data_IF_866918130426
#
_entry.id   IF_866918130426
#
_cell.length_a   1.000
_cell.length_b   1.000
_cell.length_c   1.000
_cell.angle_alpha   90.00
_cell.angle_beta   90.00
_cell.angle_gamma   90.00
#
_symmetry.space_group_name_H-M   'P 1'
#
loop_
_entity.id
_entity.type
_entity.pdbx_description
1 polymer ?
#
# COMPACT_ATOMS: atom_id res chain seq x y z
N UNK A 1 -5.63 11.03 -12.62
CA UNK A 1 -4.93 10.19 -11.08
C UNK A 1 -3.07 9.88 -11.53
N UNK A 2 -2.27 10.79 -11.26
CA UNK A 2 -1.19 10.36 -10.95
C UNK A 2 -0.53 9.52 -10.13
N UNK A 3 -0.28 8.21 -10.02
CA UNK A 3 0.49 7.38 -9.32
C UNK A 3 1.88 7.98 -9.00
N UNK A 4 2.12 8.61 -7.94
CA UNK A 4 4.25 8.54 -8.01
C UNK A 4 4.24 7.01 -6.99
N UNK A 5 4.51 6.07 -7.39
CA UNK A 5 4.73 4.90 -6.89
C UNK A 5 6.41 4.95 -5.78
N UNK A 6 5.99 5.42 -4.64
CA UNK A 6 6.83 5.29 -3.92
C UNK A 6 7.13 3.52 -3.13
N UNK A 7 7.49 2.67 -3.66
CA UNK A 7 7.44 1.21 -3.64
C UNK A 7 8.53 0.92 -2.34
N UNK A 8 7.91 1.13 -1.06
CA UNK A 8 8.22 0.34 0.25
C UNK A 8 7.96 -1.33 0.03
N UNK A 9 9.08 -1.99 -0.70
CA UNK A 9 8.99 -3.23 -0.51
C UNK A 9 9.62 -3.97 0.88
N UNK A 10 8.85 -4.84 1.15
CA UNK A 10 9.50 -5.72 2.46
C UNK A 10 8.86 -7.25 2.11
N UNK A 11 10.40 -8.49 2.13
CA UNK A 11 9.34 -9.68 2.16
C UNK A 11 9.36 -10.23 3.18
N UNK A 12 7.74 -10.71 3.62
CA UNK A 12 7.88 -11.18 4.83
C UNK A 12 7.34 -12.69 4.38
N UNK A 13 8.42 -13.90 4.34
CA UNK A 13 8.33 -15.28 4.08
C UNK A 13 8.31 -15.48 2.59
N UNK A 14 7.38 -15.73 1.61
CA UNK A 14 6.95 -16.09 0.18
C UNK A 14 6.48 -14.97 -0.04
N UNK A 15 5.81 -13.62 0.75
CA UNK A 15 4.96 -12.45 0.42
C UNK A 15 5.77 -11.28 -0.10
N UNK A 16 5.28 -10.90 -0.84
CA UNK A 16 5.63 -9.04 -1.09
C UNK A 16 4.47 -8.25 -0.83
N UNK A 17 5.07 -7.83 0.44
CA UNK A 17 4.42 -6.37 1.14
C UNK A 17 4.84 -5.35 -0.09
N UNK A 18 3.80 -4.59 -0.98
CA UNK A 18 4.17 -3.27 -1.64
C UNK A 18 2.99 -2.04 -0.78
N UNK A 19 3.88 -1.08 -0.58
CA UNK A 19 2.74 0.03 0.00
C UNK A 19 3.72 1.54 -1.04
N UNK A 20 2.18 1.62 -1.61
CA UNK A 20 2.18 3.14 -2.59
C UNK A 20 1.92 4.43 -1.86
N UNK A 21 2.11 5.35 -2.31
CA UNK A 21 1.37 6.74 -1.69
C UNK A 21 0.48 7.31 -3.11
N UNK A 22 -0.65 7.43 -2.60
CA UNK A 22 -1.45 7.90 -3.33
C UNK A 22 -1.19 9.88 -3.17
N UNK A 23 -0.81 10.59 -4.17
CA UNK A 23 -1.27 11.82 -4.11
C UNK A 23 -2.50 11.64 -4.81
N UNK A 24 -3.41 12.38 -4.45
CA UNK A 24 -4.79 13.21 -5.06
C UNK A 24 -4.20 14.40 -5.60
N UNK A 25 -3.97 14.81 -6.63
CA UNK A 25 -3.46 16.00 -7.53
C UNK A 25 -4.72 16.03 -8.63
N UNK A 26 -5.99 16.04 -7.60
CA UNK A 26 -7.45 17.01 -8.47
C UNK A 26 -7.76 18.49 -7.99
N UNK A 27 -7.55 19.30 -9.09
CA UNK A 27 -7.64 20.56 -8.29
C UNK A 27 -8.62 21.34 -7.39
N UNK A 28 -9.83 20.46 -6.66
CA UNK A 28 -10.42 20.60 -5.91
C UNK A 28 -10.56 19.42 -4.29
N UNK A 29 -9.82 18.92 -4.61
CA UNK A 29 -9.90 17.94 -3.87
C UNK A 29 -8.97 17.92 -2.71
N UNK A 30 -9.01 18.28 -1.25
CA UNK A 30 -7.88 18.48 0.15
C UNK A 30 -6.68 17.99 -0.35
N UNK A 31 -5.70 18.33 0.08
CA UNK A 31 -3.95 17.28 -0.18
C UNK A 31 -4.65 16.11 1.60
N UNK A 32 -5.19 15.31 0.30
CA UNK A 32 -5.56 14.00 1.87
C UNK A 32 -4.24 13.07 0.71
N UNK A 33 -3.14 12.58 1.54
CA UNK A 33 -2.21 11.87 1.26
C UNK A 33 -3.13 10.22 1.55
N UNK A 34 -3.05 9.33 1.11
CA UNK A 34 -3.32 8.43 1.12
C UNK A 34 -2.04 7.14 1.00
N UNK A 35 -1.89 6.16 1.92
CA UNK A 35 -1.04 4.98 1.38
C UNK A 35 -2.08 3.57 1.04
N UNK A 36 -1.74 3.40 0.03
CA UNK A 36 -2.22 2.03 -0.40
C UNK A 36 -1.52 0.61 -0.46
N UNK A 37 -2.12 -0.54 0.12
CA UNK A 37 -0.97 -1.49 0.84
C UNK A 37 -1.82 -2.67 -0.29
N UNK A 38 -0.67 -3.61 -0.71
CA UNK A 38 -1.04 -4.59 -1.03
C UNK A 38 -0.23 -5.94 -0.57
N UNK A 39 -0.51 -7.00 -0.31
CA UNK A 39 0.17 -8.40 -0.13
C UNK A 39 -0.32 -8.97 -1.12
N UNK A 40 0.88 -9.67 -1.86
CA UNK A 40 0.86 -10.18 -2.72
C UNK A 40 1.80 -11.58 -2.48
N UNK A 41 1.57 -12.81 -3.26
CA UNK A 41 2.50 -14.17 -3.64
C UNK A 41 2.48 -14.48 -4.65
N UNK A 42 3.67 -14.66 -5.09
CA UNK A 42 3.92 -15.44 -6.58
C UNK A 42 3.00 -14.42 -7.65
N UNK A 43 3.14 -13.17 -7.89
CA UNK A 43 2.52 -11.86 -8.22
C UNK A 43 1.04 -12.39 -8.70
N UNK A 44 0.38 -13.04 -7.54
CA UNK A 44 -1.27 -12.68 -6.77
C UNK A 44 -1.15 -12.14 -5.50
N UNK A 45 -2.18 -11.03 -5.89
CA UNK A 45 -2.38 -10.40 -4.65
C UNK A 45 -3.88 -11.24 -3.98
N UNK A 46 -2.97 -11.18 -2.39
CA UNK A 46 -3.55 -11.89 -1.46
C UNK A 46 -5.18 -10.94 -1.14
N UNK A 47 -3.96 -9.56 -0.57
CA UNK A 47 -4.71 -8.67 0.31
C UNK A 47 -4.26 -7.13 -0.16
N UNK A 48 -5.41 -6.42 -0.10
CA UNK A 48 -5.11 -4.64 -0.46
C UNK A 48 -6.42 -3.91 0.11
N UNK A 49 -5.57 -2.92 0.26
CA UNK A 49 -6.19 -1.76 1.08
C UNK A 49 -5.55 -0.37 0.83
N UNK A 50 -6.59 0.53 1.41
CA UNK A 50 -6.04 2.17 1.75
C UNK A 50 -5.96 2.53 3.11
N UNK A 51 -4.96 3.06 3.50
CA UNK A 51 -4.93 3.81 4.90
C UNK A 51 -4.12 5.22 4.79
N UNK A 52 -4.61 6.10 6.35
CA UNK A 52 -4.36 7.73 5.79
C UNK A 52 -3.13 7.82 5.85
N UNK A 53 -2.42 6.61 6.35
CA UNK A 53 -0.76 6.87 6.60
C UNK A 53 0.22 5.54 6.46
N UNK A 54 1.28 5.46 6.35
CA UNK A 54 1.98 5.07 5.72
C UNK A 54 2.35 3.78 7.09
N UNK A 55 3.17 4.08 8.02
CA UNK A 55 3.37 3.00 9.33
C UNK A 55 1.71 2.12 9.21
N UNK A 56 0.90 2.99 9.18
CA UNK A 56 -0.48 1.96 9.53
C UNK A 56 -0.84 0.91 8.07
N UNK A 57 -0.57 1.54 7.01
CA UNK A 57 -0.60 1.01 5.68
C UNK A 57 0.34 -0.20 5.65
N UNK A 58 2.06 -0.13 6.15
CA UNK A 58 2.69 -1.10 6.59
C UNK A 58 2.15 -2.20 7.80
N UNK A 59 1.64 -1.56 8.77
CA UNK A 59 1.08 -2.50 10.07
C UNK A 59 -0.18 -3.38 9.06
N UNK A 60 -1.07 -3.01 8.96
CA UNK A 60 -2.21 -3.57 7.94
C UNK A 60 -1.28 -4.82 7.23
N UNK A 61 -0.31 -4.07 6.38
CA UNK A 61 -0.29 -5.41 5.24
C UNK A 61 0.40 -6.36 5.85
N UNK A 62 1.18 -5.90 7.10
CA UNK A 62 2.11 -7.41 7.78
C UNK A 62 0.48 -7.89 8.14
N UNK A 63 -0.26 -7.22 9.02
CA UNK A 63 -0.98 -8.27 9.90
C UNK A 63 -2.18 -9.29 8.81
N UNK A 64 -2.35 -8.68 7.37
CA UNK A 64 -3.06 -9.40 6.46
C UNK A 64 -1.87 -10.52 5.82
N UNK A 65 -0.85 -10.88 6.24
CA UNK A 65 -0.27 -12.06 5.83
C UNK A 65 -0.64 -13.32 6.43
N UNK A 66 -1.56 -14.15 5.24
CA UNK A 66 -1.62 -15.36 5.84
C UNK A 66 -0.62 -16.11 6.63
N UNK A 67 -0.90 -16.94 7.48
CA UNK A 67 -0.04 -17.15 8.25
C UNK A 67 -0.09 -19.11 8.01
#
# INVERSE_FOLDING_TARGET
MDWTVHKACTDINDYELIVERQKSHSGCEQRREAWKWMVAIHGSVVASGVAAEMDKAQQIAVANVPQ
#
